data_IF_430515267615
#
_entry.id   IF_430515267615
#
_cell.length_a   1.000
_cell.length_b   1.000
_cell.length_c   1.000
_cell.angle_alpha   90.00
_cell.angle_beta   90.00
_cell.angle_gamma   90.00
#
_symmetry.space_group_name_H-M   'P 1'
#
loop_
_entity.id
_entity.type
_entity.pdbx_description
1 polymer ?
#
# COMPACT_ATOMS: atom_id res chain seq x y z
N UNK A 1 -1.51 28.72 -36.44
CA UNK A 1 -1.54 30.51 -36.84
C UNK A 1 -2.67 30.91 -36.08
N UNK A 2 -2.15 31.56 -34.92
CA UNK A 2 -3.13 32.80 -34.48
C UNK A 2 -5.01 32.84 -34.30
N UNK A 3 -4.78 33.51 -33.52
CA UNK A 3 -4.93 34.57 -32.13
C UNK A 3 -6.27 34.24 -31.37
N UNK A 4 -6.38 34.22 -29.59
CA UNK A 4 -6.35 35.01 -28.99
C UNK A 4 -6.90 36.25 -28.84
N UNK A 5 -8.29 36.30 -28.71
CA UNK A 5 -9.07 37.05 -28.00
C UNK A 5 -9.31 36.75 -26.62
N UNK A 6 -9.23 37.11 -25.40
CA UNK A 6 -9.00 38.49 -24.89
C UNK A 6 -10.00 39.33 -24.54
N UNK A 7 -10.18 40.18 -23.47
CA UNK A 7 -10.82 41.08 -23.35
C UNK A 7 -12.44 40.66 -22.27
N UNK A 8 -12.95 40.82 -20.86
CA UNK A 8 -13.02 42.04 -20.42
C UNK A 8 -13.33 42.43 -19.02
N UNK A 9 -12.36 43.06 -18.00
CA UNK A 9 -13.02 44.17 -16.83
C UNK A 9 -13.24 43.38 -15.43
N UNK A 10 -13.01 44.71 -14.72
CA UNK A 10 -13.38 44.99 -13.05
C UNK A 10 -13.23 43.98 -12.21
N UNK A 11 -12.08 44.67 -11.49
CA UNK A 11 -12.19 45.37 -10.58
C UNK A 11 -12.60 45.94 -9.35
N UNK A 12 -12.12 45.76 -8.03
CA UNK A 12 -12.81 45.90 -6.69
C UNK A 12 -13.24 44.96 -5.71
N UNK A 13 -12.60 44.65 -4.68
CA UNK A 13 -12.47 45.91 -3.31
C UNK A 13 -11.35 45.19 -2.51
N UNK A 14 -10.23 46.11 -2.36
CA UNK A 14 -9.64 45.95 -1.34
C UNK A 14 -10.36 46.50 0.11
N UNK A 15 -10.81 45.11 0.57
CA UNK A 15 -11.09 45.35 2.21
C UNK A 15 -10.32 45.37 2.73
N UNK A 16 -9.74 46.00 3.48
CA UNK A 16 -8.83 45.54 4.77
C UNK A 16 -9.29 45.29 5.66
N UNK A 17 -8.90 43.64 6.01
CA UNK A 17 -9.03 43.13 7.53
C UNK A 17 -7.53 43.30 7.94
N UNK A 18 -7.05 44.80 8.80
CA UNK A 18 -6.45 44.95 9.43
C UNK A 18 -6.48 44.27 11.39
N UNK A 19 -5.81 43.00 11.25
CA UNK A 19 -5.81 43.11 12.45
C UNK A 19 -6.25 41.47 13.15
N UNK A 20 -5.49 40.89 13.58
CA UNK A 20 -4.69 39.77 14.06
C UNK A 20 -4.16 38.63 13.77
N UNK A 21 -2.42 38.89 14.32
CA UNK A 21 -2.23 39.04 15.46
C UNK A 21 -1.97 36.96 15.44
N UNK A 22 -1.12 36.72 15.84
CA UNK A 22 -0.48 35.42 15.89
C UNK A 22 0.07 34.61 14.84
N UNK A 23 1.84 34.27 14.93
CA UNK A 23 2.09 34.07 15.86
C UNK A 23 2.84 32.04 15.26
N UNK A 24 3.88 32.39 14.74
CA UNK A 24 4.53 31.21 13.94
C UNK A 24 3.97 29.96 14.59
N UNK A 25 4.18 29.15 13.58
CA UNK A 25 4.48 27.61 13.59
C UNK A 25 4.84 26.90 12.11
N UNK A 26 6.14 26.95 12.21
CA UNK A 26 6.22 26.51 11.16
C UNK A 26 6.21 24.60 11.02
N UNK A 27 4.78 24.17 11.74
CA UNK A 27 4.76 22.81 10.95
C UNK A 27 5.34 22.40 9.76
N UNK A 28 6.14 21.87 9.35
CA UNK A 28 6.32 21.31 8.98
C UNK A 28 5.77 20.22 9.01
N UNK A 29 4.51 20.13 7.54
CA UNK A 29 3.97 18.69 7.63
C UNK A 29 4.73 17.77 7.03
N UNK A 30 5.18 16.99 8.28
CA UNK A 30 5.82 15.65 7.99
C UNK A 30 4.79 14.54 7.17
N UNK A 31 4.98 14.75 5.75
CA UNK A 31 4.50 14.24 4.75
C UNK A 31 4.48 12.71 5.73
N UNK A 32 5.01 11.95 6.52
CA UNK A 32 4.86 10.98 6.94
C UNK A 32 3.66 10.51 6.01
N UNK A 33 3.35 9.28 5.25
CA UNK A 33 2.60 9.12 4.28
C UNK A 33 1.48 8.17 5.35
N UNK A 34 0.13 8.38 5.89
CA UNK A 34 -1.04 7.97 6.44
C UNK A 34 -0.10 6.18 6.08
N UNK A 35 0.07 5.56 7.18
CA UNK A 35 0.69 4.33 7.13
C UNK A 35 -0.69 3.65 7.52
N UNK A 36 -1.05 2.77 6.88
CA UNK A 36 -2.80 1.72 6.89
C UNK A 36 -2.20 0.36 7.45
N UNK A 37 -2.39 -0.33 8.44
CA UNK A 37 -2.39 -1.60 8.64
C UNK A 37 -2.99 -2.45 8.11
N UNK A 38 -2.51 -3.36 7.28
CA UNK A 38 -3.49 -4.56 6.63
C UNK A 38 -2.80 -6.28 7.40
N UNK A 39 -3.63 -7.15 6.96
CA UNK A 39 -3.35 -8.41 7.42
C UNK A 39 -2.63 -9.59 6.28
N UNK A 40 -2.19 -10.56 6.34
CA UNK A 40 -1.78 -11.55 5.21
C UNK A 40 -2.30 -12.33 6.34
N UNK A 41 -3.13 -12.88 5.43
CA UNK A 41 -4.37 -14.29 5.55
C UNK A 41 -3.78 -15.27 4.86
N UNK A 42 -3.86 -16.50 5.07
CA UNK A 42 -4.09 -18.05 4.06
C UNK A 42 -5.13 -18.18 3.23
N UNK A 43 -5.13 -18.99 2.46
CA UNK A 43 -6.63 -19.40 1.76
C UNK A 43 -7.50 -19.52 2.46
N UNK A 44 -7.39 -20.02 3.85
CA UNK A 44 -8.67 -20.02 4.82
C UNK A 44 -9.25 -18.58 5.48
N UNK A 45 -8.35 -17.83 5.74
CA UNK A 45 -8.32 -16.37 5.95
C UNK A 45 -7.75 -16.81 7.45
N UNK A 46 -6.85 -17.52 7.51
CA UNK A 46 -5.83 -17.69 9.33
C UNK A 46 -4.76 -16.62 8.99
N UNK A 47 -4.77 -16.07 9.94
CA UNK A 47 -3.53 -14.84 10.14
C UNK A 47 -1.86 -15.73 10.29
N UNK A 48 -1.01 -14.84 8.91
CA UNK A 48 -0.23 -15.25 8.77
C UNK A 48 1.35 -14.54 9.42
N UNK A 49 1.51 -14.87 10.65
CA UNK A 49 2.17 -14.56 11.32
C UNK A 49 4.34 -14.99 11.03
N UNK A 50 5.03 -14.20 11.27
CA UNK A 50 6.70 -14.07 10.99
C UNK A 50 6.83 -14.04 9.83
N UNK A 51 6.22 -12.99 8.89
CA UNK A 51 6.88 -13.18 7.83
C UNK A 51 7.16 -11.73 7.89
N UNK A 52 8.95 -11.34 7.40
CA UNK A 52 9.48 -10.33 7.43
C UNK A 52 9.03 -9.14 6.14
N UNK A 53 9.12 -8.15 5.99
CA UNK A 53 8.54 -7.09 4.68
C UNK A 53 9.15 -5.85 5.37
N UNK A 54 9.57 -5.58 3.90
CA UNK A 54 10.53 -4.35 4.22
C UNK A 54 9.60 -3.03 2.66
N UNK A 55 9.38 -1.69 2.90
CA UNK A 55 8.26 -1.00 2.09
C UNK A 55 9.48 -0.28 1.63
N UNK A 56 9.66 0.48 0.18
CA UNK A 56 10.18 1.83 -0.29
C UNK A 56 10.02 3.10 0.82
N UNK A 57 8.62 3.18 1.13
CA UNK A 57 8.60 4.35 2.41
C UNK A 57 9.31 4.42 3.78
N UNK A 58 9.84 3.07 3.64
CA UNK A 58 10.83 3.02 5.23
C UNK A 58 10.11 1.97 6.39
N UNK A 59 8.81 1.50 5.68
CA UNK A 59 7.76 0.94 6.95
C UNK A 59 8.77 -0.67 6.75
N UNK A 60 8.85 -1.24 7.71
CA UNK A 60 9.74 -2.67 7.68
C UNK A 60 9.33 -3.48 8.91
N UNK A 61 9.48 -4.39 8.84
CA UNK A 61 9.20 -5.26 10.26
C UNK A 61 9.05 -6.75 10.27
N UNK A 62 8.40 -7.68 10.81
CA UNK A 62 7.66 -8.77 11.05
C UNK A 62 6.07 -9.29 10.85
N UNK A 63 5.84 -9.17 10.37
CA UNK A 63 3.97 -9.85 10.55
C UNK A 63 3.85 -10.13 11.66
N UNK A 64 2.75 -10.19 12.52
CA UNK A 64 2.51 -9.85 14.28
C UNK A 64 1.81 -11.35 14.37
N UNK A 65 1.06 -11.98 15.68
CA UNK A 65 0.27 -12.95 15.32
C UNK A 65 -0.89 -12.95 14.81
N UNK A 66 -1.50 -11.78 14.74
CA UNK A 66 -3.02 -11.55 14.14
C UNK A 66 -2.29 -11.67 12.48
N UNK A 67 -1.29 -11.77 11.95
CA UNK A 67 -0.77 -11.33 10.53
C UNK A 67 -0.60 -9.97 10.29
N UNK A 68 -0.65 -9.40 11.03
CA UNK A 68 -0.77 -7.59 10.67
C UNK A 68 0.52 -7.08 10.63
N UNK A 69 0.45 -5.87 9.71
CA UNK A 69 1.92 -5.30 9.10
C UNK A 69 1.24 -4.03 8.66
N UNK A 70 2.41 -2.86 8.96
CA UNK A 70 2.40 -1.56 8.29
C UNK A 70 2.85 -1.50 7.27
N UNK A 71 1.89 -0.74 5.93
CA UNK A 71 1.98 -0.62 4.99
C UNK A 71 0.86 1.14 4.55
N UNK A 72 2.21 1.91 3.48
CA UNK A 72 1.64 2.64 3.09
C UNK A 72 0.72 2.84 1.59
N UNK A 73 -0.31 2.76 1.59
CA UNK A 73 -1.36 2.69 0.52
C UNK A 73 -1.40 3.77 -1.07
N UNK A 74 -0.89 4.53 -0.62
CA UNK A 74 -0.26 5.27 -1.64
C UNK A 74 0.85 5.83 -2.92
N UNK A 75 1.11 4.17 -3.25
CA UNK A 75 1.89 3.99 -4.26
C UNK A 75 3.23 4.29 -3.80
N UNK A 76 3.14 2.99 -2.97
CA UNK A 76 4.23 2.07 -1.92
C UNK A 76 4.82 0.80 -2.67
N UNK A 77 6.16 0.18 -2.43
CA UNK A 77 5.95 -1.32 -2.76
C UNK A 77 6.93 -1.88 -1.90
N UNK A 78 6.46 -2.98 -1.92
CA UNK A 78 6.97 -3.82 -0.17
C UNK A 78 7.40 -5.24 -0.67
N UNK A 79 8.77 -5.76 -0.53
CA UNK A 79 9.20 -6.61 -0.21
C UNK A 79 8.67 -7.43 1.09
N UNK A 80 7.92 -8.94 0.51
CA UNK A 80 7.62 -9.66 1.63
C UNK A 80 8.67 -11.15 1.68
N UNK A 81 9.48 -11.34 2.59
CA UNK A 81 10.48 -12.60 2.38
C UNK A 81 9.00 -13.50 2.96
N UNK A 82 9.32 -14.40 1.95
CA UNK A 82 8.21 -15.59 2.28
C UNK A 82 9.13 -17.17 1.77
N UNK A 83 8.95 -17.31 3.95
CA UNK A 83 9.64 -18.52 3.88
C UNK A 83 9.24 -19.75 3.10
N UNK A 84 9.03 -21.08 3.31
CA UNK A 84 8.80 -22.39 2.86
C UNK A 84 6.55 -21.91 3.26
N UNK A 85 6.30 -21.41 2.67
CA UNK A 85 4.33 -21.32 3.07
C UNK A 85 3.84 -21.91 1.62
N UNK A 86 2.96 -23.18 1.80
CA UNK A 86 2.92 -24.12 0.72
C UNK A 86 1.32 -23.62 0.54
N UNK A 87 0.88 -22.21 0.84
CA UNK A 87 -0.45 -21.69 0.81
C UNK A 87 -0.84 -20.89 0.19
N UNK A 88 -1.67 -20.22 -0.61
CA UNK A 88 -2.17 -18.96 -0.84
C UNK A 88 -2.97 -18.15 0.06
N UNK A 89 -1.28 -16.93 -0.19
CA UNK A 89 -1.56 -15.85 0.64
C UNK A 89 -2.74 -14.45 0.01
N UNK A 90 -2.99 -13.42 1.10
CA UNK A 90 -4.06 -12.53 0.90
C UNK A 90 -3.44 -11.81 1.71
N UNK A 91 -4.21 -10.32 1.66
CA UNK A 91 -3.77 -9.28 1.86
C UNK A 91 -5.21 -8.54 1.89
N UNK A 92 -5.55 -8.44 3.23
CA UNK A 92 -6.95 -7.79 4.29
C UNK A 92 -6.80 -6.55 4.73
N UNK A 93 -7.60 -6.01 4.60
CA UNK A 93 -7.82 -4.55 5.28
C UNK A 93 -7.89 -4.48 6.89
N UNK A 94 -8.57 -3.85 7.51
CA UNK A 94 -8.57 -3.74 8.96
C UNK A 94 -10.07 -4.06 9.66
N UNK A 95 -11.07 -4.33 8.16
CA UNK A 95 -12.19 -4.73 8.60
C UNK A 95 -12.39 -5.90 7.84
N UNK A 96 -11.44 -6.99 7.42
CA UNK A 96 -11.39 -7.67 6.48
C UNK A 96 -12.23 -7.93 5.32
N UNK A 97 -11.69 -6.90 4.84
CA UNK A 97 -11.60 -6.71 3.29
C UNK A 97 -10.70 -7.24 2.66
N UNK A 98 -10.68 -7.98 1.63
CA UNK A 98 -9.67 -8.28 0.58
C UNK A 98 -9.11 -6.98 0.10
N UNK A 99 -7.64 -6.99 -0.01
CA UNK A 99 -7.61 -5.74 -0.88
C UNK A 99 -6.49 -6.58 -2.42
N UNK A 100 -7.99 -6.07 -3.75
CA UNK A 100 -7.87 -6.75 -4.81
C UNK A 100 -6.81 -5.61 -5.85
N UNK A 101 -6.48 -6.58 -6.95
CA UNK A 101 -5.90 -6.31 -8.06
C UNK A 101 -4.36 -4.89 -8.20
N UNK A 102 -3.72 -5.53 -6.63
CA UNK A 102 -2.26 -4.66 -6.03
C UNK A 102 -1.63 -5.80 -7.29
N UNK A 103 -0.75 -5.14 -8.11
CA UNK A 103 0.41 -6.27 -8.90
C UNK A 103 1.72 -6.70 -8.11
N UNK A 104 1.86 -7.80 -8.05
CA UNK A 104 3.14 -8.77 -7.45
C UNK A 104 4.05 -9.63 -8.27
N UNK A 105 5.17 -8.95 -8.22
CA UNK A 105 6.31 -9.81 -8.84
C UNK A 105 7.19 -10.55 -7.82
N UNK A 106 7.24 -11.75 -7.52
CA UNK A 106 8.58 -12.94 -7.05
C UNK A 106 9.62 -13.37 -7.55
N UNK A 107 10.91 -13.34 -7.01
CA UNK A 107 11.84 -13.96 -7.50
C UNK A 107 12.01 -15.22 -7.77
N UNK A 108 11.06 -15.81 -7.71
CA UNK A 108 10.53 -17.43 -8.51
C UNK A 108 9.98 -17.39 -9.50
N UNK A 109 9.40 -16.13 -10.10
CA UNK A 109 9.35 -15.98 -11.68
C UNK A 109 7.99 -15.59 -11.07
N UNK A 110 7.13 -16.33 -10.01
CA UNK A 110 5.69 -16.20 -10.06
C UNK A 110 5.05 -14.10 -10.11
N UNK A 111 3.87 -14.04 -11.03
CA UNK A 111 3.74 -12.54 -10.84
C UNK A 111 1.91 -12.52 -11.60
N UNK A 112 1.42 -11.95 -11.00
CA UNK A 112 0.03 -11.37 -10.83
C UNK A 112 -0.61 -10.22 -10.38
N UNK A 113 -1.75 -10.59 -9.52
CA UNK A 113 -2.44 -9.48 -8.90
C UNK A 113 -2.86 -10.02 -7.75
N UNK A 114 -3.39 -9.39 -6.65
CA UNK A 114 -3.33 -9.33 -5.79
C UNK A 114 -5.71 -9.43 -5.70
N UNK A 115 -6.22 -10.31 -4.81
CA UNK A 115 -6.94 -10.64 -4.84
C UNK A 115 -7.84 -11.06 -3.11
N UNK A 116 -9.11 -11.54 -3.51
CA UNK A 116 -9.64 -11.61 -1.92
C UNK A 116 -9.90 -13.24 -1.86
N UNK A 117 -10.21 -13.39 -0.57
CA UNK A 117 -10.29 -14.73 -0.26
C UNK A 117 -11.93 -15.46 -0.84
N UNK A 118 -13.06 -14.44 -0.95
CA UNK A 118 -14.43 -14.24 -1.47
C UNK A 118 -14.15 -14.30 -3.14
N UNK A 119 -13.11 -14.87 -4.04
CA UNK A 119 -13.17 -14.29 -5.11
C UNK A 119 -11.90 -14.59 -5.75
N UNK A 120 -12.00 -14.49 -7.04
CA UNK A 120 -11.04 -15.26 -8.00
C UNK A 120 -9.56 -14.52 -7.98
N UNK A 121 -8.72 -14.65 -6.91
CA UNK A 121 -7.46 -13.64 -6.78
C UNK A 121 -6.66 -13.97 -5.74
N UNK A 122 -6.83 -14.65 -5.07
CA UNK A 122 -5.87 -14.94 -3.91
C UNK A 122 -4.33 -15.02 -4.15
N UNK A 123 -3.19 -14.73 -4.02
CA UNK A 123 -1.73 -14.58 -4.52
C UNK A 123 -1.40 -15.71 -4.78
N UNK A 124 -2.07 -16.69 -4.92
CA UNK A 124 -1.51 -18.28 -5.53
C UNK A 124 -2.46 -19.17 -6.58
N UNK A 125 -2.99 -18.23 -7.38
CA UNK A 125 -2.73 -19.14 -8.92
C UNK A 125 -1.75 -20.18 -9.32
N UNK A 126 -0.82 -20.74 -8.34
CA UNK A 126 0.57 -21.17 -9.02
C UNK A 126 1.94 -21.26 -8.13
N UNK A 127 1.91 -21.22 -6.48
CA UNK A 127 3.36 -21.55 -6.10
C UNK A 127 3.22 -23.34 -5.98
N UNK A 128 3.80 -23.06 -7.25
CA UNK A 128 4.60 -24.66 -8.21
C UNK A 128 5.30 -25.67 -7.18
N UNK A 129 4.63 -26.50 -6.15
CA UNK A 129 5.34 -27.62 -5.86
C UNK A 129 6.81 -27.83 -6.08
N UNK A 130 7.27 -26.72 -5.65
CA UNK A 130 8.89 -26.80 -5.21
C UNK A 130 9.17 -26.38 -4.22
N UNK A 131 9.52 -27.97 -2.85
CA UNK A 131 9.52 -27.51 -2.18
C UNK A 131 10.44 -26.45 -1.20
N UNK A 132 11.51 -25.89 -1.45
CA UNK A 132 12.70 -25.45 -0.50
C UNK A 132 13.41 -24.41 -1.37
N UNK A 133 12.54 -23.12 -1.58
CA UNK A 133 13.01 -22.39 -2.27
C UNK A 133 11.89 -20.82 -1.11
N UNK A 134 13.11 -20.21 -0.58
CA UNK A 134 12.98 -18.80 -0.35
C UNK A 134 12.58 -17.72 -1.24
N UNK A 135 11.42 -17.29 -1.10
CA UNK A 135 10.78 -16.53 -2.10
C UNK A 135 10.98 -15.03 -2.01
N UNK A 136 11.00 -13.98 -2.53
CA UNK A 136 10.71 -12.67 -1.95
C UNK A 136 9.70 -12.23 -3.33
N UNK A 137 8.27 -11.42 -3.05
CA UNK A 137 7.87 -11.13 -3.48
C UNK A 137 7.14 -9.88 -3.61
N UNK A 138 7.21 -8.81 -4.17
CA UNK A 138 7.70 -7.61 -4.53
C UNK A 138 6.04 -7.46 -4.75
N UNK A 139 5.41 -6.34 -3.88
CA UNK A 139 3.62 -6.35 -4.29
C UNK A 139 3.75 -4.25 -4.42
N UNK A 140 3.34 -3.78 -5.02
CA UNK A 140 3.56 -2.43 -5.98
C UNK A 140 1.54 -2.02 -5.93
N UNK A 141 1.49 -0.73 -4.73
CA UNK A 141 -0.11 -0.31 -4.64
C UNK A 141 -0.02 1.05 -5.84
#
# INVERSE_FOLDING_TARGET
MKKLSVLVFSVLAMIGLSGCGGGGSGGGSDSTPAVDMNYLTDSFGAPVSGIGYDCLSGEHGVTDPSGGYYFNPYGDSCDFYLPQINDDLHIEDAYYNGVNGLPYDCTSGFTGFTGDYVGAGGYAGGFAHDWFVTDVCTIDY
#
